data_IF_252378054813
#
_entry.id   IF_252378054813
#
_cell.length_a   1.000
_cell.length_b   1.000
_cell.length_c   1.000
_cell.angle_alpha   90.00
_cell.angle_beta   90.00
_cell.angle_gamma   90.00
#
_symmetry.space_group_name_H-M   'P 1'
#
loop_
_entity.id
_entity.type
_entity.pdbx_description
1 polymer ?
#
# COMPACT_ATOMS: atom_id res chain seq x y z
N UNK A 1 -19.40 17.33 -13.31
CA UNK A 1 -20.51 17.51 -12.77
C UNK A 1 -20.54 17.49 -11.30
N UNK A 2 -19.62 16.91 -10.56
CA UNK A 2 -19.27 16.87 -9.07
C UNK A 2 -19.25 18.24 -8.86
N UNK A 3 -18.63 19.60 -9.25
CA UNK A 3 -18.47 20.79 -9.09
C UNK A 3 -19.99 21.40 -9.10
N UNK A 4 -20.32 20.89 -10.27
CA UNK A 4 -21.93 21.40 -10.43
C UNK A 4 -23.22 21.37 -8.97
N UNK A 5 -22.84 20.09 -8.66
CA UNK A 5 -23.53 19.75 -7.86
C UNK A 5 -23.10 20.53 -5.64
N UNK A 6 -22.04 20.93 -5.75
CA UNK A 6 -21.88 21.68 -5.01
C UNK A 6 -22.05 22.86 -5.15
N UNK A 7 -21.77 23.66 -6.11
CA UNK A 7 -22.82 24.74 -6.68
C UNK A 7 -23.72 25.07 -6.13
N UNK A 8 -25.05 24.26 -6.75
CA UNK A 8 -26.40 23.53 -6.45
C UNK A 8 -26.53 23.96 -4.64
N UNK A 9 -25.87 23.10 -4.21
CA UNK A 9 -26.09 23.35 -2.67
C UNK A 9 -25.86 24.37 -1.96
N UNK A 10 -24.69 25.26 -2.40
CA UNK A 10 -24.12 26.71 -2.27
C UNK A 10 -25.15 27.79 -2.01
N UNK A 11 -26.23 27.51 -3.37
CA UNK A 11 -27.34 28.25 -3.60
C UNK A 11 -28.80 27.81 -3.31
N UNK A 12 -28.43 26.27 -1.98
CA UNK A 12 -29.99 26.36 -1.43
C UNK A 12 -30.62 25.33 -2.57
N UNK A 13 -30.08 24.82 -3.02
CA UNK A 13 -30.80 24.27 -4.03
C UNK A 13 -29.99 22.79 -4.56
N UNK A 14 -31.13 22.05 -4.63
CA UNK A 14 -30.76 20.33 -4.42
C UNK A 14 -29.95 19.90 -5.45
N UNK A 15 -29.02 19.41 -5.08
CA UNK A 15 -28.05 18.83 -6.20
C UNK A 15 -27.27 17.84 -5.66
N UNK A 16 -27.12 16.61 -6.29
CA UNK A 16 -26.15 15.12 -6.34
C UNK A 16 -25.24 14.95 -7.25
N UNK A 17 -23.96 14.42 -6.44
CA UNK A 17 -23.16 13.64 -7.42
C UNK A 17 -23.31 12.25 -7.02
N UNK A 18 -23.14 11.45 -7.77
CA UNK A 18 -22.68 9.94 -7.53
C UNK A 18 -21.94 9.38 -8.17
N UNK A 19 -20.59 9.22 -7.36
CA UNK A 19 -19.23 8.43 -8.24
C UNK A 19 -19.40 6.88 -8.11
N UNK A 20 -19.57 6.11 -8.84
CA UNK A 20 -20.32 4.63 -8.93
C UNK A 20 -18.99 3.77 -9.15
N UNK A 21 -18.56 2.52 -8.04
CA UNK A 21 -17.83 1.39 -8.14
C UNK A 21 -17.65 0.34 -9.65
N UNK A 22 -17.82 -0.18 -9.98
CA UNK A 22 -17.90 -1.30 -10.88
C UNK A 22 -19.55 -1.91 -10.89
N UNK A 23 -20.21 -1.68 -11.73
CA UNK A 23 -21.53 -2.59 -11.79
C UNK A 23 -20.63 -4.12 -12.57
N UNK A 24 -22.13 -5.09 -12.05
CA UNK A 24 -21.71 -6.08 -12.57
C UNK A 24 -22.86 -6.11 -13.78
N UNK A 25 -22.59 -7.09 -14.49
CA UNK A 25 -23.93 -7.42 -15.76
C UNK A 25 -24.68 -6.32 -16.52
N UNK A 26 -24.15 -5.06 -16.65
CA UNK A 26 -24.53 -4.40 -17.89
C UNK A 26 -23.24 -3.73 -18.19
N UNK A 27 -22.87 -3.59 -19.12
CA UNK A 27 -21.51 -2.88 -20.00
C UNK A 27 -20.65 -3.66 -20.71
N UNK A 28 -20.84 -4.01 -22.00
CA UNK A 28 -19.24 -4.37 -22.72
C UNK A 28 -18.10 -3.86 -22.48
N UNK A 29 -18.08 -2.71 -21.26
CA UNK A 29 -16.43 -2.29 -21.44
C UNK A 29 -15.45 -2.35 -20.10
N UNK A 30 -15.90 -3.83 -19.50
CA UNK A 30 -15.17 -4.27 -18.04
C UNK A 30 -14.84 -5.47 -18.29
N UNK A 31 -13.52 -5.86 -19.18
CA UNK A 31 -13.24 -6.70 -19.56
C UNK A 31 -13.00 -7.87 -18.00
N UNK A 32 -13.50 -8.79 -17.96
CA UNK A 32 -14.03 -9.46 -17.34
C UNK A 32 -12.82 -9.85 -16.03
N UNK A 33 -11.62 -9.73 -16.48
CA UNK A 33 -10.28 -10.04 -15.96
C UNK A 33 -9.82 -8.68 -14.81
N UNK A 34 -10.45 -7.75 -15.42
CA UNK A 34 -10.53 -6.67 -14.70
C UNK A 34 -11.16 -6.68 -13.41
N UNK A 35 -12.78 -7.32 -13.75
CA UNK A 35 -13.44 -7.51 -12.51
C UNK A 35 -12.69 -8.13 -11.63
N UNK A 36 -12.33 -9.43 -12.29
CA UNK A 36 -11.69 -10.39 -11.40
C UNK A 36 -10.53 -10.03 -10.49
N UNK A 37 -9.95 -9.19 -10.94
CA UNK A 37 -8.93 -7.71 -10.26
C UNK A 37 -9.18 -7.60 -9.51
N UNK A 38 -10.57 -6.54 -9.57
CA UNK A 38 -10.72 -6.06 -8.70
C UNK A 38 -11.52 -6.93 -7.29
N UNK A 39 -12.49 -7.74 -7.68
CA UNK A 39 -12.59 -9.26 -6.71
C UNK A 39 -11.98 -9.79 -6.28
N UNK A 40 -10.79 -10.05 -6.26
CA UNK A 40 -9.89 -11.09 -5.66
C UNK A 40 -8.84 -9.85 -4.59
N UNK A 41 -8.88 -8.18 -5.00
CA UNK A 41 -8.64 -6.90 -3.99
C UNK A 41 -9.82 -6.78 -2.93
N UNK A 42 -10.86 -7.61 -2.93
CA UNK A 42 -11.82 -7.45 -2.03
C UNK A 42 -12.86 -5.85 -2.75
N UNK A 43 -12.65 -5.12 -3.65
CA UNK A 43 -13.72 -4.84 -4.30
C UNK A 43 -14.90 -5.12 -5.44
N UNK A 44 -16.24 -5.49 -4.87
CA UNK A 44 -16.90 -6.35 -5.57
C UNK A 44 -17.75 -5.25 -6.59
N UNK A 45 -18.74 -5.89 -7.77
CA UNK A 45 -19.70 -5.05 -8.48
C UNK A 45 -20.48 -4.93 -8.42
N UNK A 46 -21.44 -3.82 -8.13
CA UNK A 46 -22.97 -3.86 -7.70
C UNK A 46 -23.96 -4.36 -8.42
N UNK A 47 -24.77 -5.34 -8.33
CA UNK A 47 -25.96 -5.84 -9.04
C UNK A 47 -27.08 -4.38 -9.47
N UNK A 48 -27.40 -4.20 -10.70
CA UNK A 48 -28.57 -2.97 -10.63
C UNK A 48 -29.09 -3.20 -9.28
N UNK A 49 -30.09 -4.06 -8.88
CA UNK A 49 -30.90 -3.62 -7.48
C UNK A 49 -30.30 -3.50 -6.35
N UNK A 50 -29.13 -3.57 -5.87
CA UNK A 50 -27.84 -3.08 -4.85
C UNK A 50 -27.81 -1.72 -5.33
N UNK A 51 -27.75 -1.06 -6.75
CA UNK A 51 -27.13 0.01 -7.41
C UNK A 51 -28.42 0.95 -6.81
N UNK A 52 -30.21 0.27 -7.17
CA UNK A 52 -31.09 0.95 -6.96
C UNK A 52 -31.41 1.32 -5.65
N UNK A 53 -31.35 0.30 -4.40
CA UNK A 53 -31.27 0.34 -3.14
C UNK A 53 -30.56 1.32 -2.56
N UNK A 54 -28.86 1.76 -2.95
CA UNK A 54 -28.37 2.81 -2.79
C UNK A 54 -28.52 4.11 -3.23
N UNK A 55 -28.97 4.17 -4.59
CA UNK A 55 -29.34 5.22 -5.30
C UNK A 55 -31.09 5.81 -4.33
N UNK A 56 -31.95 5.10 -4.22
CA UNK A 56 -33.15 5.69 -3.31
C UNK A 56 -32.74 6.14 -2.34
N UNK A 57 -31.41 5.75 -1.26
CA UNK A 57 -31.18 6.11 -0.14
C UNK A 57 -30.14 7.49 -0.55
N UNK A 58 -29.54 7.21 -1.40
CA UNK A 58 -28.71 8.88 -1.46
C UNK A 58 -29.82 9.86 -1.76
N UNK A 59 -30.80 9.77 -2.69
CA UNK A 59 -32.07 10.77 -2.90
C UNK A 59 -32.30 11.68 -1.60
N UNK A 60 -32.23 10.56 0.00
CA UNK A 60 -32.76 11.11 0.97
C UNK A 60 -31.73 12.09 1.35
N UNK A 61 -30.66 11.68 1.23
CA UNK A 61 -29.20 12.34 1.60
C UNK A 61 -29.48 14.09 1.66
N UNK A 62 -28.57 14.59 2.74
CA UNK A 62 -28.16 16.07 1.65
C UNK A 62 -26.96 16.57 1.86
N UNK A 63 -26.14 15.13 1.03
CA UNK A 63 -24.79 15.28 0.63
C UNK A 63 -24.39 15.79 -0.88
N UNK A 64 -23.59 16.82 -1.24
CA UNK A 64 -23.68 17.25 -2.28
C UNK A 64 -22.91 15.91 -3.77
N UNK A 65 -21.95 15.19 -3.05
CA UNK A 65 -21.47 14.20 -3.64
C UNK A 65 -21.17 12.82 -2.54
N UNK A 66 -21.20 11.63 -2.98
CA UNK A 66 -21.34 10.42 -2.53
C UNK A 66 -20.52 9.75 -3.51
N UNK A 67 -19.37 9.26 -2.75
CA UNK A 67 -19.02 8.00 -3.64
C UNK A 67 -19.47 6.23 -3.13
N UNK A 68 -19.65 5.43 -3.77
CA UNK A 68 -20.31 4.48 -3.44
C UNK A 68 -19.15 3.00 -3.91
N UNK A 69 -19.01 2.43 -2.99
CA UNK A 69 -18.12 1.68 -3.60
C UNK A 69 -18.32 -0.01 -2.73
N UNK A 70 -18.84 -1.41 -3.11
CA UNK A 70 -18.90 -2.66 -2.75
C UNK A 70 -17.40 -3.22 -2.22
N UNK A 71 -17.32 -3.67 -1.18
CA UNK A 71 -16.41 -4.26 -0.25
C UNK A 71 -16.87 -5.11 0.22
N UNK A 72 -15.35 -6.23 0.04
CA UNK A 72 -15.88 -7.55 1.47
C UNK A 72 -14.52 -6.97 2.18
N UNK A 73 -14.79 -5.72 3.28
CA UNK A 73 -13.68 -5.74 4.31
C UNK A 73 -12.91 -6.40 4.24
N UNK A 74 -13.14 -8.05 4.53
CA UNK A 74 -12.26 -8.89 5.31
C UNK A 74 -11.05 -9.23 4.14
N UNK A 75 -11.42 -9.07 3.03
CA UNK A 75 -10.70 -9.52 1.75
C UNK A 75 -9.57 -8.08 1.41
N UNK A 76 -10.36 -6.95 1.78
CA UNK A 76 -9.72 -5.21 1.33
C UNK A 76 -8.77 -4.99 1.98
N UNK A 77 -8.65 -5.30 3.29
CA UNK A 77 -7.95 -5.17 4.38
C UNK A 77 -6.42 -6.21 4.31
N UNK A 78 -6.44 -7.29 3.89
CA UNK A 78 -5.80 -8.37 4.25
C UNK A 78 -4.74 -7.94 3.20
N UNK A 79 -3.31 -7.92 4.10
CA UNK A 79 -2.30 -6.72 3.39
C UNK A 79 -2.07 -5.55 3.53
N UNK A 80 -3.14 -4.90 4.27
CA UNK A 80 -3.43 -3.14 3.96
C UNK A 80 -3.04 -2.77 5.57
N UNK A 81 -2.50 -3.67 6.44
CA UNK A 81 -2.63 -3.16 7.79
C UNK A 81 -1.96 -2.16 8.26
N UNK A 82 -1.81 -0.95 8.89
CA UNK A 82 -1.78 0.40 9.44
C UNK A 82 -2.26 1.50 8.38
N UNK A 83 -3.03 1.57 7.80
CA UNK A 83 -3.55 2.87 6.88
C UNK A 83 -4.85 3.58 8.16
N UNK A 84 -3.92 4.52 8.74
CA UNK A 84 -5.15 5.32 9.84
C UNK A 84 -6.23 5.92 9.10
N UNK A 85 -6.43 5.84 8.23
CA UNK A 85 -7.70 6.16 7.53
C UNK A 85 -9.17 5.05 7.35
N UNK A 86 -8.36 3.70 7.42
CA UNK A 86 -9.30 2.49 7.85
C UNK A 86 -9.36 1.92 8.88
N UNK A 87 -8.94 2.85 10.07
CA UNK A 87 -9.04 2.13 11.31
C UNK A 87 -10.12 1.91 11.86
N UNK A 88 -11.52 2.50 11.64
CA UNK A 88 -12.93 2.41 12.18
C UNK A 88 -13.52 0.96 11.22
N UNK A 89 -13.58 0.77 10.26
CA UNK A 89 -13.33 0.04 9.35
C UNK A 89 -12.86 -2.01 9.66
N UNK A 90 -11.65 -1.31 10.75
CA UNK A 90 -10.96 -2.84 10.96
C UNK A 90 -11.69 -4.04 12.11
N UNK A 91 -12.54 -3.52 13.14
CA UNK A 91 -13.64 -3.82 13.87
C UNK A 91 -14.32 -4.47 13.02
N UNK A 92 -13.88 -5.71 12.37
CA UNK A 92 -14.87 -6.61 12.56
C UNK A 92 -15.20 -8.01 13.16
N UNK A 93 -16.52 -8.16 13.41
CA UNK A 93 -15.96 -9.42 14.17
C UNK A 93 -15.23 -10.25 13.93
N UNK A 94 -15.15 -11.00 14.46
CA UNK A 94 -13.70 -12.01 14.22
C UNK A 94 -14.36 -13.56 13.59
N UNK A 95 -14.41 -13.34 12.37
CA UNK A 95 -14.85 -14.67 11.60
C UNK A 95 -12.95 -15.91 11.80
N UNK A 96 -13.60 -16.30 12.24
CA UNK A 96 -13.29 -17.85 12.32
C UNK A 96 -11.42 -17.89 11.67
N UNK A 97 -10.34 -18.30 12.55
CA UNK A 97 -9.35 -18.85 12.29
C UNK A 97 -9.22 -19.62 10.85
N UNK A 98 -9.26 -19.20 9.55
CA UNK A 98 -8.72 -19.97 8.25
C UNK A 98 -7.24 -20.31 8.53
N UNK A 99 -6.82 -21.13 8.29
CA UNK A 99 -5.21 -21.29 8.67
C UNK A 99 -4.43 -20.11 7.91
N UNK A 100 -3.67 -19.39 8.84
CA UNK A 100 -2.29 -18.85 8.36
C UNK A 100 -1.51 -19.67 7.19
N UNK A 101 -2.15 -19.66 6.10
CA UNK A 101 -1.00 -20.09 5.09
C UNK A 101 0.10 -18.78 5.51
N UNK A 102 0.97 -19.34 6.37
CA UNK A 102 2.28 -18.83 6.51
C UNK A 102 2.74 -19.20 4.62
N UNK A 103 3.06 -18.35 3.94
CA UNK A 103 3.61 -18.16 3.05
C UNK A 103 4.55 -17.31 4.07
N UNK A 104 5.46 -18.15 4.41
CA UNK A 104 7.23 -17.61 5.01
C UNK A 104 7.15 -16.47 4.56
N UNK A 105 6.94 -15.53 4.83
CA UNK A 105 7.23 -14.56 4.83
C UNK A 105 8.80 -13.95 5.59
N UNK A 106 9.63 -14.94 4.96
CA UNK A 106 10.70 -14.38 4.75
C UNK A 106 11.06 -13.14 4.68
N UNK A 107 10.83 -12.65 6.00
CA UNK A 107 11.51 -11.24 6.23
C UNK A 107 13.24 -11.05 6.46
N UNK A 108 13.92 -11.80 5.36
CA UNK A 108 15.15 -11.70 4.89
C UNK A 108 15.28 -9.62 5.09
N UNK A 109 16.14 -9.43 5.76
CA UNK A 109 16.46 -8.25 5.58
C UNK A 109 17.83 -8.45 4.25
N UNK A 110 17.77 -7.89 3.16
CA UNK A 110 18.65 -8.30 2.24
C UNK A 110 19.90 -8.01 2.83
N UNK A 111 20.54 -7.23 4.21
CA UNK A 111 21.72 -7.54 4.69
C UNK A 111 21.59 -8.95 5.21
N UNK A 112 21.25 -9.73 5.32
CA UNK A 112 21.49 -11.02 5.86
C UNK A 112 21.32 -11.91 4.47
N UNK A 113 21.57 -11.73 3.16
CA UNK A 113 21.63 -12.24 1.94
C UNK A 113 23.34 -11.59 1.74
N UNK A 114 24.13 -12.53 1.58
CA UNK A 114 26.02 -12.44 0.58
C UNK A 114 25.39 -11.29 -0.39
N UNK A 115 27.14 -10.59 -0.42
CA UNK A 115 26.46 -9.85 -1.59
C UNK A 115 26.32 -10.08 -3.07
N UNK A 116 26.88 -11.49 -2.90
CA UNK A 116 27.52 -11.85 -4.72
C UNK A 116 25.88 -12.65 -5.36
N UNK A 117 25.29 -12.72 -3.87
CA UNK A 117 23.96 -13.14 -4.12
C UNK A 117 22.79 -12.00 -4.25
N UNK A 118 22.84 -11.41 -3.48
CA UNK A 118 21.64 -10.16 -3.80
C UNK A 118 20.74 -9.89 -4.69
N UNK A 119 21.82 -9.59 -6.07
CA UNK A 119 21.02 -9.28 -7.10
C UNK A 119 20.14 -9.97 -7.65
N UNK A 120 20.63 -11.39 -7.71
CA UNK A 120 19.83 -12.58 -8.46
C UNK A 120 18.33 -12.82 -7.56
N UNK A 121 18.58 -12.85 -5.94
CA UNK A 121 17.46 -13.09 -5.19
C UNK A 121 16.72 -12.04 -5.52
N UNK A 122 17.34 -10.83 -5.89
CA UNK A 122 16.32 -9.22 -6.34
C UNK A 122 15.57 -9.03 -6.92
N UNK A 123 16.42 -9.97 -8.18
CA UNK A 123 15.23 -10.34 -9.51
C UNK A 123 14.24 -11.00 -9.59
N UNK A 124 14.80 -12.28 -8.71
CA UNK A 124 13.68 -13.27 -8.51
C UNK A 124 12.42 -12.92 -7.42
N UNK A 125 13.05 -11.97 -6.55
CA UNK A 125 11.69 -11.31 -5.71
C UNK A 125 11.07 -9.74 -6.58
N UNK A 126 11.96 -9.18 -7.49
CA UNK A 126 10.81 -7.71 -7.83
C UNK A 126 9.93 -8.63 -8.78
N UNK A 127 10.84 -9.82 -9.62
CA UNK A 127 9.32 -10.45 -10.66
C UNK A 127 8.35 -10.94 -9.79
N UNK A 128 8.26 -12.08 -9.02
CA UNK A 128 7.53 -12.37 -7.85
C UNK A 128 6.72 -10.62 -8.11
N UNK A 129 7.03 -9.94 -7.23
CA UNK A 129 6.50 -9.27 -6.53
C UNK A 129 5.42 -8.50 -7.39
N UNK A 130 6.29 -7.86 -9.06
CA UNK A 130 5.64 -7.14 -10.18
C UNK A 130 4.25 -8.27 -10.65
N UNK A 131 4.81 -9.67 -10.62
CA UNK A 131 3.55 -10.51 -11.23
C UNK A 131 1.98 -10.70 -10.43
N UNK A 132 2.61 -10.49 -8.82
CA UNK A 132 1.51 -10.64 -7.91
C UNK A 132 0.72 -9.13 -8.03
N UNK A 133 1.52 -7.81 -7.92
CA UNK A 133 0.66 -6.79 -8.14
C UNK A 133 -0.31 -6.66 -9.17
N UNK A 134 0.78 -7.18 -10.68
CA UNK A 134 0.02 -7.00 -11.72
C UNK A 134 -0.93 -8.42 -12.49
N UNK A 135 -1.23 -8.88 -11.02
CA UNK A 135 -2.21 -10.28 -11.65
C UNK A 135 -1.49 -10.97 -13.26
N UNK A 136 -0.43 -11.10 -13.67
CA UNK A 136 0.08 -11.80 -14.26
C UNK A 136 -0.42 -13.25 -14.36
N UNK A 137 0.00 -14.27 -15.04
CA UNK A 137 0.45 -15.51 -14.84
C UNK A 137 1.80 -15.52 -14.91
N UNK A 138 2.31 -16.58 -13.63
CA UNK A 138 3.51 -16.81 -13.12
C UNK A 138 4.34 -17.25 -14.30
N UNK A 139 3.75 -17.81 -15.12
CA UNK A 139 4.65 -18.72 -16.86
C UNK A 139 5.03 -17.30 -16.97
N UNK A 140 4.70 -16.19 -17.45
CA UNK A 140 5.35 -15.32 -18.28
C UNK A 140 6.95 -14.90 -17.60
N UNK A 141 7.56 -14.76 -18.36
CA UNK A 141 9.29 -14.13 -17.84
C UNK A 141 9.40 -12.73 -18.41
N UNK A 142 9.56 -12.17 -16.92
CA UNK A 142 9.49 -10.81 -17.20
C UNK A 142 11.38 -10.50 -17.18
N UNK A 143 11.57 -9.94 -18.57
CA UNK A 143 12.60 -9.05 -18.75
C UNK A 143 13.43 -8.18 -18.09
N UNK A 144 14.18 -8.14 -17.91
CA UNK A 144 14.96 -6.91 -17.38
C UNK A 144 14.82 -5.74 -17.79
N UNK A 145 15.05 -5.50 -19.03
CA UNK A 145 15.01 -4.40 -20.02
C UNK A 145 13.95 -3.57 -20.12
N UNK A 146 12.64 -4.59 -19.67
CA UNK A 146 11.02 -3.88 -20.01
C UNK A 146 10.53 -2.70 -18.93
N UNK A 147 10.37 -1.79 -19.58
CA UNK A 147 10.09 -0.74 -18.62
C UNK A 147 8.54 -1.19 -17.66
N UNK A 148 8.41 -0.94 -17.12
CA UNK A 148 7.30 -1.42 -15.75
C UNK A 148 5.42 -0.40 -16.34
N UNK A 149 5.76 0.03 -17.19
CA UNK A 149 4.72 1.14 -18.04
C UNK A 149 3.94 0.05 -18.96
N UNK A 150 5.21 -0.21 -19.44
CA UNK A 150 4.42 -1.54 -20.65
C UNK A 150 4.33 -3.10 -20.03
N UNK A 151 4.23 -2.83 -18.78
CA UNK A 151 3.51 -4.36 -18.20
C UNK A 151 1.95 -3.83 -17.69
N UNK A 152 1.77 -2.32 -17.65
CA UNK A 152 0.43 -1.89 -16.99
C UNK A 152 0.17 -1.44 -15.87
N UNK A 153 1.94 -1.34 -15.44
CA UNK A 153 1.56 -0.33 -14.14
C UNK A 153 1.40 0.91 -14.16
N UNK A 154 0.49 1.55 -13.26
CA UNK A 154 -0.07 2.72 -13.29
C UNK A 154 0.10 3.41 -11.43
N UNK A 155 -0.50 4.28 -10.93
CA UNK A 155 0.00 4.97 -9.75
C UNK A 155 -0.39 3.97 -8.87
N UNK A 156 -2.03 2.91 -9.00
CA UNK A 156 -2.02 2.37 -7.54
C UNK A 156 -1.45 0.72 -7.45
N UNK A 157 -0.70 0.45 -8.61
CA UNK A 157 0.32 -0.71 -8.57
C UNK A 157 1.32 -0.61 -8.23
N UNK A 158 1.79 1.04 -8.21
CA UNK A 158 2.82 1.66 -7.96
C UNK A 158 2.87 1.60 -6.23
N UNK A 159 1.98 2.26 -5.72
CA UNK A 159 1.52 2.34 -4.19
C UNK A 159 2.32 0.80 -3.62
N UNK A 160 1.57 0.31 -4.20
CA UNK A 160 1.02 -1.64 -3.74
C UNK A 160 2.31 -2.17 -3.43
N UNK A 161 3.24 -2.04 -4.64
CA UNK A 161 4.57 -2.22 -5.38
C UNK A 161 5.67 -1.62 -3.76
N UNK A 162 5.57 -0.85 -3.82
CA UNK A 162 6.31 0.60 -2.82
C UNK A 162 5.85 -0.27 -1.36
N UNK A 163 4.60 -0.50 -0.70
CA UNK A 163 4.49 -0.87 0.48
C UNK A 163 4.41 -1.91 0.37
N UNK A 164 4.88 -2.88 -0.56
CA UNK A 164 5.64 -4.54 -0.18
C UNK A 164 7.03 -4.57 -0.12
N UNK A 165 7.34 -3.75 -0.87
CA UNK A 165 9.20 -3.07 -0.79
C UNK A 165 9.07 -2.89 0.38
N UNK A 166 8.95 -2.33 1.11
CA UNK A 166 8.91 -1.76 2.67
C UNK A 166 8.28 -2.86 3.59
N UNK A 167 7.59 -3.14 3.53
CA UNK A 167 7.27 -4.80 3.90
C UNK A 167 8.15 -5.67 4.37
N UNK A 168 8.27 -5.75 3.14
CA UNK A 168 9.44 -7.59 2.59
C UNK A 168 10.72 -7.15 2.97
N UNK A 169 11.54 -6.20 2.47
CA UNK A 169 12.55 -6.06 2.39
C UNK A 169 13.37 -4.57 3.65
N UNK A 170 12.28 -3.74 4.02
CA UNK A 170 12.65 -2.67 5.16
C UNK A 170 12.85 -1.60 4.07
N UNK A 171 12.94 -1.20 2.70
CA UNK A 171 13.83 -0.13 2.22
C UNK A 171 12.51 0.34 1.79
N UNK A 172 12.78 2.15 1.25
CA UNK A 172 11.53 2.78 1.28
C UNK A 172 12.18 3.70 0.06
N UNK A 173 11.42 2.86 -1.16
CA UNK A 173 11.85 3.70 -2.12
C UNK A 173 10.48 4.79 -2.72
N UNK A 174 10.68 5.59 -3.08
CA UNK A 174 9.50 6.60 -3.20
C UNK A 174 8.69 6.46 -4.34
N UNK A 175 7.71 7.19 -4.67
CA UNK A 175 6.40 7.42 -5.79
C UNK A 175 7.29 7.57 -6.76
N UNK A 176 8.09 8.88 -6.56
CA UNK A 176 8.43 9.24 -7.73
C UNK A 176 9.74 8.90 -8.41
N UNK A 177 10.78 7.81 -7.52
CA UNK A 177 11.00 6.77 -8.15
C UNK A 177 11.19 5.88 -9.27
N UNK A 178 9.35 5.02 -8.89
CA UNK A 178 8.62 4.16 -10.01
C UNK A 178 7.81 5.07 -10.19
N UNK A 179 7.14 6.35 -10.63
CA UNK A 179 6.56 6.68 -11.35
C UNK A 179 7.66 7.29 -12.75
N UNK A 180 8.74 7.51 -12.21
CA UNK A 180 9.73 7.79 -13.17
C UNK A 180 10.45 6.08 -14.87
N UNK A 181 9.01 5.19 -14.58
CA UNK A 181 9.29 4.62 -15.42
C UNK A 181 10.58 3.90 -15.51
N UNK A 182 11.03 2.88 -14.11
CA UNK A 182 12.10 2.36 -14.71
C UNK A 182 11.66 1.06 -15.20
N UNK A 183 13.05 0.48 -15.70
CA UNK A 183 12.84 -0.70 -16.19
C UNK A 183 12.98 -2.20 -14.96
N UNK A 184 12.56 -3.11 -15.29
CA UNK A 184 12.45 -4.38 -14.02
C UNK A 184 14.37 -4.24 -13.15
N UNK A 185 15.04 -4.30 -14.40
CA UNK A 185 16.34 -4.13 -13.96
C UNK A 185 17.15 -2.51 -12.86
N UNK A 186 16.63 -1.86 -13.07
CA UNK A 186 16.75 -0.39 -12.62
C UNK A 186 15.82 0.01 -11.74
N UNK A 187 14.81 -1.25 -11.04
CA UNK A 187 14.42 -1.20 -9.95
C UNK A 187 15.28 -1.80 -9.04
N UNK A 188 15.77 -2.81 -9.22
CA UNK A 188 16.74 -3.95 -8.57
C UNK A 188 17.63 -3.08 -8.45
N UNK A 189 18.71 -1.92 -9.22
CA UNK A 189 19.47 -1.32 -8.84
C UNK A 189 18.95 -0.46 -7.65
N UNK A 190 18.04 0.09 -7.65
CA UNK A 190 17.47 1.48 -6.88
C UNK A 190 17.19 0.81 -5.45
N UNK A 191 16.85 -0.60 -5.44
CA UNK A 191 16.44 -1.00 -4.04
C UNK A 191 17.77 -1.13 -3.40
N UNK A 192 18.33 -2.11 -4.33
CA UNK A 192 19.81 -2.01 -3.67
C UNK A 192 20.99 -0.73 -3.31
N UNK A 193 20.52 0.17 -4.00
CA UNK A 193 21.50 1.52 -3.71
C UNK A 193 20.44 2.05 -2.46
N UNK A 194 19.12 2.02 -2.57
CA UNK A 194 18.30 2.35 -1.02
C UNK A 194 18.34 1.58 0.05
N UNK A 195 19.04 0.08 -0.20
CA UNK A 195 19.85 -1.10 1.21
C UNK A 195 20.56 -0.52 1.55
N UNK A 196 21.47 -0.04 0.56
CA UNK A 196 23.45 0.28 1.06
C UNK A 196 22.78 1.18 1.60
N UNK A 197 22.32 2.78 1.28
CA UNK A 197 22.02 3.92 2.18
C UNK A 197 21.15 4.22 3.48
N UNK A 198 20.44 2.79 3.59
CA UNK A 198 19.80 2.74 5.01
C UNK A 198 20.49 2.22 6.04
N UNK A 199 21.30 0.84 5.25
CA UNK A 199 22.70 0.60 6.55
C UNK A 199 24.00 1.39 7.02
N UNK A 200 24.09 2.46 5.95
CA UNK A 200 24.69 3.71 6.29
C UNK A 200 24.41 4.49 7.49
N UNK A 201 22.99 5.06 7.04
CA UNK A 201 22.37 5.61 8.33
C UNK A 201 21.59 4.93 9.65
N UNK A 202 21.77 3.81 9.16
CA UNK A 202 21.69 3.17 11.25
C UNK A 202 23.29 2.63 11.44
N UNK A 203 24.25 2.26 10.65
CA UNK A 203 25.48 2.51 11.48
C UNK A 203 26.27 3.90 11.93
N UNK A 204 25.59 4.79 11.80
CA UNK A 204 26.22 6.44 12.04
C UNK A 204 25.13 6.57 13.16
N UNK A 205 23.70 5.98 13.28
CA UNK A 205 22.94 6.28 14.50
C UNK A 205 23.74 5.53 15.52
N UNK A 206 24.07 4.38 15.39
CA UNK A 206 24.69 3.61 16.75
C UNK A 206 26.12 4.20 17.13
N UNK A 207 26.78 5.16 16.41
CA UNK A 207 28.07 5.49 16.88
C UNK A 207 27.58 6.70 17.35
N UNK A 208 26.40 7.35 17.78
CA UNK A 208 26.05 8.81 18.46
C UNK A 208 25.08 8.74 19.87
N UNK A 209 25.05 7.23 19.81
CA UNK A 209 24.99 7.62 21.74
C UNK A 209 26.07 7.98 22.23
N UNK A 210 25.75 9.24 23.51
CA UNK A 210 27.22 9.77 24.44
C UNK A 210 26.33 8.94 25.78
N UNK A 211 28.00 8.03 26.07
CA UNK A 211 27.94 8.23 27.28
C UNK A 211 27.31 8.87 28.01
N UNK A 212 26.15 8.39 29.12
CA UNK A 212 25.89 9.41 30.17
C UNK A 212 27.07 9.23 31.12
N UNK A 213 27.36 10.32 31.85
CA UNK A 213 28.58 10.51 32.60
C UNK A 213 27.75 10.28 34.09
N UNK A 214 28.10 9.12 35.03
CA UNK A 214 28.35 8.52 35.84
C UNK A 214 28.03 9.44 37.31
N UNK A 215 27.38 9.98 37.89
CA UNK A 215 27.09 11.11 38.72
C UNK A 215 28.14 10.17 40.46
N UNK A 216 29.15 10.78 40.35
CA UNK A 216 29.69 10.21 41.60
C UNK A 216 29.32 11.66 42.74
N UNK A 217 28.46 11.22 43.70
CA UNK A 217 28.06 12.11 44.74
C UNK A 217 29.38 12.34 45.19
N UNK A 218 30.13 12.92 45.45
CA UNK A 218 30.95 13.72 46.18
C UNK A 218 31.34 15.03 46.65
N UNK A 219 30.95 15.39 48.40
CA UNK A 219 31.24 16.82 48.59
C UNK A 219 30.43 17.13 49.93
N UNK A 220 31.37 16.75 50.77
CA UNK A 220 31.27 17.40 51.95
C UNK A 220 31.08 18.49 52.19
N UNK A 221 30.32 18.52 53.13
CA UNK A 221 29.76 19.62 53.65
C UNK A 221 30.58 19.95 55.19
N UNK A 222 31.47 21.06 55.38
CA UNK A 222 32.46 21.15 56.35
C UNK A 222 31.88 22.41 57.31
N UNK A 223 32.25 22.01 58.89
CA UNK A 223 31.50 23.08 59.34
C UNK A 223 32.49 24.35 59.51
N UNK A 224 31.13 25.60 59.89
CA UNK A 224 31.97 26.52 60.89
C UNK A 224 30.72 27.63 61.46
N UNK A 225 30.45 27.68 62.33
CA UNK A 225 30.37 28.77 63.17
C UNK A 225 30.70 30.06 62.83
N UNK A 226 29.43 31.10 63.58
CA UNK A 226 29.40 31.93 64.55
C UNK A 226 27.45 32.04 64.93
#
# INVERSE_FOLDING_TARGET
>A
MDVLAHWRQAQGLPGLSINWGAWGQIGAAVEQQVIGRLASKGIQSFSPEQGMEVFEALLQSHDPQVGVVSLDWSRYLQGRAGTTYLEDFTQLPESEQRPKQVLESVSQSLTEIPLDQQRDYLISYVRSAVTKVLGLRTTEKLELNRRLIDLGMDSLTSVELRNRVRTDLRVDISIDQLMSNPSLGELVDRIMEQSLLSEARATDADKSVPESPSTQTSGARKRLKL
#
